data_IF_878153522219
#
_entry.id   IF_878153522219
#
_cell.length_a   1.000
_cell.length_b   1.000
_cell.length_c   1.000
_cell.angle_alpha   90.00
_cell.angle_beta   90.00
_cell.angle_gamma   90.00
#
_symmetry.space_group_name_H-M   'P 1'
#
loop_
_entity.id
_entity.type
_entity.pdbx_description
1 polymer ?
#
# COMPACT_ATOMS: atom_id res chain seq x y z
N UNK A 1 -18.56 -9.54 8.01
CA UNK A 1 -17.19 -9.88 8.49
C UNK A 1 -16.60 -11.46 8.01
N UNK A 2 -14.92 -10.84 7.55
CA UNK A 2 -14.50 -12.39 7.09
C UNK A 2 -13.67 -13.41 8.31
N UNK A 3 -13.70 -14.16 7.53
CA UNK A 3 -12.97 -15.06 8.71
C UNK A 3 -11.36 -15.92 8.21
N UNK A 4 -11.13 -15.11 9.06
CA UNK A 4 -9.18 -15.57 8.85
C UNK A 4 -8.93 -17.00 9.50
N UNK A 5 -8.07 -17.73 9.76
CA UNK A 5 -7.18 -18.78 9.95
C UNK A 5 -6.98 -18.36 11.48
N UNK A 6 -6.00 -19.11 12.09
CA UNK A 6 -5.10 -18.79 13.30
C UNK A 6 -3.90 -18.58 12.87
N UNK A 7 -3.27 -18.84 12.03
CA UNK A 7 -2.05 -18.40 10.95
C UNK A 7 -1.90 -16.46 10.86
N UNK A 8 -3.51 -16.44 9.92
CA UNK A 8 -3.67 -15.64 9.47
C UNK A 8 -3.90 -14.37 10.27
N UNK A 9 -4.66 -14.36 11.64
CA UNK A 9 -4.38 -14.05 12.66
C UNK A 9 -3.36 -13.41 13.44
N UNK A 10 -2.51 -14.35 13.50
CA UNK A 10 -1.62 -14.24 14.37
C UNK A 10 -0.39 -13.20 12.93
N UNK A 11 -0.33 -13.32 11.92
CA UNK A 11 0.45 -12.20 11.19
C UNK A 11 -0.20 -11.27 11.21
N UNK A 12 -1.82 -10.38 10.91
CA UNK A 12 -2.49 -9.94 11.17
C UNK A 12 -2.23 -9.03 12.23
N UNK A 13 -2.27 -9.37 13.42
CA UNK A 13 -1.53 -9.11 14.86
C UNK A 13 -0.06 -8.69 14.74
N UNK A 14 0.96 -9.10 14.44
CA UNK A 14 2.27 -8.76 13.85
C UNK A 14 2.55 -7.41 12.90
N UNK A 15 1.38 -7.38 12.56
CA UNK A 15 1.46 -6.35 10.67
C UNK A 15 0.64 -5.15 11.25
N UNK A 16 0.25 -4.89 12.78
CA UNK A 16 -0.65 -4.19 13.07
C UNK A 16 0.04 -3.52 14.52
N UNK A 17 -0.66 -2.13 15.12
CA UNK A 17 -0.77 -1.71 16.29
C UNK A 17 -1.93 -3.07 17.28
N UNK A 18 -1.21 -2.80 18.34
CA UNK A 18 -2.21 -3.49 19.42
C UNK A 18 -3.86 -3.36 19.26
N UNK A 19 -4.22 -1.99 18.84
CA UNK A 19 -5.43 -1.50 18.79
C UNK A 19 -5.77 -2.14 17.21
N UNK A 20 -5.21 -3.12 16.45
CA UNK A 20 -5.81 -3.55 15.62
C UNK A 20 -5.89 -2.17 14.19
N UNK A 21 -4.99 -1.19 14.50
CA UNK A 21 -4.36 -0.48 13.32
C UNK A 21 -3.43 -0.74 12.28
N UNK A 22 -3.60 -0.53 11.09
CA UNK A 22 -2.35 -1.28 10.26
C UNK A 22 -1.55 0.09 9.79
N UNK A 23 -0.57 0.70 10.62
CA UNK A 23 0.09 1.96 10.67
C UNK A 23 1.58 1.80 9.59
N UNK A 24 1.60 1.12 8.75
CA UNK A 24 2.57 0.12 8.05
C UNK A 24 3.41 1.29 7.26
N UNK A 25 5.13 0.93 6.99
CA UNK A 25 5.92 1.74 6.52
C UNK A 25 6.02 1.14 4.73
N UNK A 26 6.01 1.83 3.58
CA UNK A 26 6.36 1.22 2.60
C UNK A 26 7.77 1.85 1.86
N UNK A 27 8.46 1.28 1.38
CA UNK A 27 9.85 0.89 0.52
C UNK A 27 10.01 -0.24 0.21
N UNK A 28 9.32 -1.02 -0.95
CA UNK A 28 8.97 -1.54 -1.66
C UNK A 28 9.36 -0.91 -3.37
N UNK A 29 9.79 0.26 -3.21
CA UNK A 29 10.12 0.76 -4.08
C UNK A 29 11.45 0.92 -5.20
N UNK A 30 11.27 0.30 -6.25
CA UNK A 30 12.89 -0.06 -6.78
C UNK A 30 12.86 0.69 -7.82
N UNK A 31 12.39 0.30 -9.24
CA UNK A 31 12.19 1.76 -10.23
C UNK A 31 12.08 2.97 -9.95
N UNK A 32 10.86 3.21 -9.11
CA UNK A 32 10.74 4.95 -8.56
C UNK A 32 12.05 5.32 -7.66
N UNK A 33 12.56 4.71 -6.85
CA UNK A 33 13.82 5.18 -6.26
C UNK A 33 14.86 5.01 -6.42
N UNK A 34 15.06 4.24 -8.04
CA UNK A 34 15.83 4.55 -8.98
C UNK A 34 16.21 5.83 -9.74
N UNK A 35 15.06 5.74 -9.98
CA UNK A 35 14.20 7.84 -10.79
C UNK A 35 14.87 8.70 -9.92
N UNK A 36 14.60 8.89 -8.38
CA UNK A 36 15.14 9.52 -7.77
C UNK A 36 16.34 10.12 -7.32
N UNK A 37 16.93 8.78 -7.19
CA UNK A 37 18.61 8.66 -7.24
C UNK A 37 19.42 9.63 -8.49
N UNK A 38 18.69 8.90 -9.85
CA UNK A 38 19.03 9.59 -11.07
C UNK A 38 18.66 10.89 -11.12
N UNK A 39 17.72 11.23 -10.48
CA UNK A 39 17.58 12.83 -10.77
C UNK A 39 18.05 13.65 -9.93
N UNK A 40 19.66 12.70 -9.12
CA UNK A 40 20.29 13.80 -8.28
C UNK A 40 21.79 13.77 -8.84
N UNK A 41 21.45 13.17 -10.73
CA UNK A 41 22.68 13.32 -11.39
C UNK A 41 24.32 12.51 -10.83
N UNK A 42 23.40 11.24 -10.19
CA UNK A 42 24.39 10.55 -9.29
C UNK A 42 24.21 8.91 -10.63
N UNK A 43 25.19 7.91 -10.41
CA UNK A 43 25.32 7.10 -11.33
C UNK A 43 24.61 6.18 -10.19
N UNK A 44 23.96 5.37 -10.56
CA UNK A 44 23.10 3.87 -10.34
C UNK A 44 24.31 3.18 -9.80
N UNK A 45 23.96 2.59 -8.08
CA UNK A 45 24.79 1.90 -7.19
C UNK A 45 23.48 0.81 -6.95
N UNK A 46 23.26 -0.25 -7.44
CA UNK A 46 22.06 -0.96 -6.83
C UNK A 46 22.27 -1.41 -5.20
N UNK A 47 23.90 -2.00 -4.83
CA UNK A 47 23.89 -1.47 -2.93
C UNK A 47 23.81 -0.09 -1.97
N UNK A 48 23.97 1.06 -3.19
CA UNK A 48 23.06 2.32 -2.13
C UNK A 48 21.75 2.28 -2.53
N UNK A 49 20.79 1.29 -3.15
CA UNK A 49 19.36 0.84 -2.92
C UNK A 49 19.27 0.23 -1.58
N UNK A 50 19.78 -0.90 -1.62
CA UNK A 50 19.73 -1.41 -0.63
C UNK A 50 20.23 -1.00 0.93
N UNK A 51 21.46 -0.19 0.96
CA UNK A 51 21.69 0.56 1.82
C UNK A 51 20.51 1.49 2.25
N UNK A 52 20.54 2.35 1.38
CA UNK A 52 19.14 3.53 1.87
C UNK A 52 17.75 2.51 2.29
N UNK A 53 17.09 1.79 1.90
CA UNK A 53 16.19 0.99 2.96
C UNK A 53 17.09 0.25 3.85
N UNK A 54 18.04 -0.14 4.23
CA UNK A 54 18.32 -0.62 5.54
C UNK A 54 18.51 0.78 6.61
N UNK A 55 18.64 1.77 6.12
CA UNK A 55 18.95 3.21 6.91
C UNK A 55 17.24 3.06 7.21
N UNK A 56 16.30 3.35 6.61
CA UNK A 56 14.88 3.58 6.70
C UNK A 56 14.24 2.55 7.07
N UNK A 57 14.97 1.67 7.19
CA UNK A 57 13.97 0.64 7.85
C UNK A 57 14.58 0.25 9.80
N UNK A 58 15.86 0.63 9.78
CA UNK A 58 16.58 0.68 11.25
C UNK A 58 15.94 1.64 12.12
N UNK A 59 15.84 3.16 11.39
CA UNK A 59 15.64 4.19 11.99
C UNK A 59 13.98 4.71 11.84
N UNK A 60 13.02 3.77 11.09
CA UNK A 60 11.73 4.46 11.18
C UNK A 60 10.74 3.34 11.52
N UNK A 61 11.31 1.97 11.57
CA UNK A 61 10.49 0.59 12.31
C UNK A 61 9.83 0.71 13.58
N UNK A 62 10.81 1.36 14.15
CA UNK A 62 10.67 1.13 15.64
C UNK A 62 9.26 2.19 15.73
N UNK A 63 8.63 2.92 14.90
CA UNK A 63 7.49 3.96 15.25
C UNK A 63 6.19 3.60 13.64
N UNK A 64 6.29 2.11 13.28
CA UNK A 64 6.04 1.80 12.21
C UNK A 64 5.54 0.28 12.56
N UNK A 65 4.04 -0.03 13.06
CA UNK A 65 3.50 -1.55 13.10
C UNK A 65 4.11 -2.29 11.72
N UNK A 66 4.34 -2.30 11.10
CA UNK A 66 5.36 -3.39 10.23
C UNK A 66 5.94 -2.60 8.23
N UNK A 67 6.52 -2.96 8.22
CA UNK A 67 7.51 -2.87 7.04
C UNK A 67 6.97 -3.39 5.59
N UNK A 68 7.01 -2.52 4.58
CA UNK A 68 6.95 -3.71 3.18
C UNK A 68 7.63 -3.15 2.28
N UNK A 69 8.40 -4.23 2.06
CA UNK A 69 9.48 -4.31 0.98
C UNK A 69 9.71 -4.88 0.17
N UNK A 70 10.64 -4.67 -0.70
CA UNK A 70 11.01 -5.50 -2.06
C UNK A 70 12.05 -6.63 -1.67
N UNK A 71 11.73 -8.05 -2.33
CA UNK A 71 12.57 -8.72 -1.90
C UNK A 71 13.93 -9.15 -3.11
N UNK A 72 14.14 -7.92 -4.19
CA UNK A 72 15.02 -7.50 -4.57
C UNK A 72 16.28 -7.01 -4.29
N UNK A 73 15.69 -6.13 -3.30
CA UNK A 73 16.79 -5.19 -2.75
C UNK A 73 16.45 -5.37 -1.26
N UNK A 74 15.23 -5.88 -0.75
CA UNK A 74 15.03 -4.89 0.96
C UNK A 74 15.34 -5.87 1.82
N UNK A 75 15.60 -7.16 1.55
CA UNK A 75 16.29 -8.53 2.07
C UNK A 75 17.19 -8.03 3.62
N UNK A 76 18.37 -7.41 3.63
CA UNK A 76 18.92 -6.98 4.36
C UNK A 76 18.49 -5.56 5.37
N UNK A 77 17.17 -4.58 4.82
CA UNK A 77 16.37 -3.97 5.03
C UNK A 77 15.74 -4.88 6.29
N UNK A 78 15.06 -5.73 5.68
CA UNK A 78 14.41 -6.80 6.54
C UNK A 78 14.39 -7.16 7.85
N UNK A 79 16.13 -7.53 7.68
CA UNK A 79 16.64 -8.15 8.67
C UNK A 79 16.94 -6.67 9.86
N UNK A 80 17.14 -5.26 8.94
CA UNK A 80 17.57 -4.43 10.03
C UNK A 80 16.23 -3.71 10.60
N UNK A 81 15.17 -4.30 10.71
CA UNK A 81 13.87 -3.86 11.49
C UNK A 81 13.84 -4.13 12.64
N UNK A 82 13.17 -3.21 13.43
CA UNK A 82 12.81 -3.49 14.85
C UNK A 82 12.16 -4.71 15.27
N UNK A 83 12.18 -5.22 16.38
CA UNK A 83 11.50 -6.82 16.69
C UNK A 83 10.25 -6.43 16.53
N UNK A 84 9.40 -5.43 17.02
CA UNK A 84 8.19 -5.65 16.79
C UNK A 84 7.20 -4.79 15.46
N UNK A 85 8.24 -5.00 14.86
CA UNK A 85 7.78 -4.49 13.21
C UNK A 85 7.67 -5.41 12.24
N UNK A 86 6.23 -5.89 12.07
CA UNK A 86 5.89 -6.85 11.29
C UNK A 86 6.85 -7.14 9.85
N UNK A 87 6.62 -7.71 8.62
CA UNK A 87 6.98 -8.13 7.36
C UNK A 87 6.12 -8.06 5.98
N UNK A 88 5.96 -7.03 5.26
CA UNK A 88 5.69 -7.49 3.93
C UNK A 88 6.65 -7.57 3.14
N UNK A 89 6.13 -8.65 2.30
CA UNK A 89 7.11 -8.71 1.07
C UNK A 89 6.12 -8.11 -0.48
N UNK A 90 6.85 -7.63 -1.55
CA UNK A 90 6.10 -7.35 -2.27
C UNK A 90 6.53 -8.76 -3.25
N UNK A 91 5.29 -8.97 -4.39
CA UNK A 91 5.94 -10.16 -5.07
C UNK A 91 5.67 -9.75 -6.75
N UNK A 92 5.35 -8.95 -6.60
CA UNK A 92 4.72 -8.04 -8.43
C UNK A 92 6.45 -7.70 -8.79
N UNK A 93 6.56 -7.77 -10.38
CA UNK A 93 7.51 -7.15 -11.05
C UNK A 93 7.49 -5.76 -11.09
N UNK A 94 8.57 -4.72 -10.60
CA UNK A 94 8.25 -3.43 -10.84
C UNK A 94 7.75 -2.83 -12.28
N UNK A 95 6.26 -1.55 -12.19
CA UNK A 95 6.18 -1.66 -13.57
C UNK A 95 5.36 -1.98 -14.50
N UNK A 96 5.31 -2.12 -15.81
CA UNK A 96 4.52 -2.62 -16.38
C UNK A 96 5.07 -2.69 -17.86
N UNK A 97 4.82 -2.79 -18.78
CA UNK A 97 5.34 -3.08 -20.02
C UNK A 97 4.36 -1.65 -21.00
N UNK A 98 5.19 -0.83 -21.60
CA UNK A 98 4.17 0.07 -22.38
C UNK A 98 3.51 -0.40 -23.54
N UNK A 99 4.44 -1.33 -24.13
CA UNK A 99 4.10 -1.65 -25.43
C UNK A 99 3.00 -2.95 -25.67
N UNK A 100 2.77 -3.16 -25.11
CA UNK A 100 1.25 -4.38 -24.73
C UNK A 100 0.11 -3.76 -23.52
N UNK A 101 -1.19 -3.50 -24.36
CA UNK A 101 -2.03 -3.12 -24.03
C UNK A 101 -2.32 -3.87 -22.09
N UNK A 102 -2.84 -3.55 -21.36
CA UNK A 102 -3.49 -4.26 -19.97
C UNK A 102 -2.79 -4.37 -19.27
N UNK A 103 -1.12 -3.89 -18.53
CA UNK A 103 -1.03 -3.62 -17.61
C UNK A 103 -0.21 -4.93 -17.08
N UNK A 104 -0.91 -6.33 -18.09
CA UNK A 104 -0.84 -7.68 -17.75
C UNK A 104 0.38 -7.35 -16.23
N UNK A 105 -0.28 -8.73 -15.11
CA UNK A 105 0.68 -8.75 -13.94
C UNK A 105 1.23 -9.77 -14.31
N UNK A 106 2.55 -9.63 -13.16
CA UNK A 106 3.97 -10.62 -13.59
C UNK A 106 4.64 -10.68 -12.36
N UNK A 107 5.22 -11.69 -12.00
CA UNK A 107 5.97 -12.30 -10.46
C UNK A 107 7.19 -12.07 -10.57
N UNK A 108 7.67 -11.86 -9.78
CA UNK A 108 9.03 -11.88 -9.44
C UNK A 108 9.81 -13.67 -9.96
N UNK A 109 10.58 -13.69 -11.25
CA UNK A 109 10.68 -15.23 -11.26
C UNK A 109 11.18 -15.86 -10.41
N UNK A 110 12.25 -15.59 -9.87
CA UNK A 110 12.98 -16.43 -8.61
C UNK A 110 12.05 -16.82 -6.83
N UNK A 111 10.60 -15.93 -7.40
CA UNK A 111 10.10 -16.01 -5.86
C UNK A 111 8.74 -16.48 -5.85
N UNK A 112 8.44 -17.49 -4.82
CA UNK A 112 7.02 -17.84 -4.58
C UNK A 112 6.62 -17.61 -2.92
N UNK A 113 5.66 -17.48 -2.84
CA UNK A 113 4.67 -17.29 -1.66
C UNK A 113 5.26 -17.82 -0.29
N UNK A 114 5.82 -19.51 -0.70
CA UNK A 114 6.47 -20.11 0.56
C UNK A 114 8.12 -19.87 0.06
N UNK A 115 8.58 -19.32 -0.61
CA UNK A 115 10.39 -18.29 -0.65
C UNK A 115 9.86 -17.56 0.41
N UNK A 116 8.96 -16.50 0.19
CA UNK A 116 8.59 -14.91 0.77
C UNK A 116 8.47 -15.57 1.96
N UNK A 117 7.99 -16.30 2.46
CA UNK A 117 7.09 -16.83 3.95
C UNK A 117 8.83 -17.32 4.52
N UNK A 118 9.76 -17.80 3.67
CA UNK A 118 11.18 -18.48 4.17
C UNK A 118 11.95 -17.29 5.01
N UNK A 119 11.28 -16.19 4.00
CA UNK A 119 12.62 -14.74 4.23
C UNK A 119 11.50 -13.92 5.50
N UNK A 120 10.65 -14.82 6.08
CA UNK A 120 10.28 -14.61 7.54
C UNK A 120 8.71 -13.44 7.02
N UNK A 121 8.47 -13.27 5.91
CA UNK A 121 7.46 -12.13 5.73
C UNK A 121 5.65 -13.18 6.29
N UNK A 122 5.41 -12.16 7.13
CA UNK A 122 3.95 -11.93 7.57
C UNK A 122 3.18 -11.82 6.59
N UNK A 123 3.37 -11.18 5.47
CA UNK A 123 2.08 -11.08 4.55
C UNK A 123 2.63 -10.80 3.47
N UNK A 124 2.41 -11.20 2.13
CA UNK A 124 2.52 -11.24 0.80
C UNK A 124 1.87 -9.92 0.58
N UNK A 125 2.35 -9.08 -0.21
CA UNK A 125 1.74 -7.94 -1.27
C UNK A 125 2.08 -7.79 -2.51
N UNK A 126 0.62 -7.92 -3.50
CA UNK A 126 0.68 -7.43 -4.37
C UNK A 126 0.32 -6.74 -5.29
N UNK A 127 0.66 -5.71 -6.45
CA UNK A 127 0.08 -5.15 -6.65
C UNK A 127 -0.46 -5.24 -8.40
N UNK A 128 -1.67 -4.73 -8.30
CA UNK A 128 -2.29 -4.63 -9.57
C UNK A 128 -2.94 -3.74 -10.61
N UNK A 129 -2.51 -3.49 -11.65
CA UNK A 129 -2.85 -2.14 -12.38
C UNK A 129 -4.42 -2.82 -13.04
N UNK A 130 -5.48 -2.04 -12.80
CA UNK A 130 -6.99 -2.08 -13.31
C UNK A 130 -7.71 -1.35 -13.53
N UNK A 131 -8.26 -1.30 -14.68
CA UNK A 131 -9.38 -0.36 -15.56
C UNK A 131 -10.17 -1.37 -15.40
N UNK A 132 -11.42 -1.30 -14.64
CA UNK A 132 -13.16 -1.62 -14.29
C UNK A 132 -13.73 -1.55 -15.88
N UNK A 133 -13.31 -0.98 -16.55
CA UNK A 133 -14.22 -0.73 -18.16
C UNK A 133 -12.97 -1.21 -19.48
N UNK A 134 -11.93 -1.77 -19.00
CA UNK A 134 -11.12 -2.17 -19.78
C UNK A 134 -11.71 -3.72 -20.53
N UNK A 135 -10.95 -4.00 -21.79
CA UNK A 135 -11.22 -5.09 -22.43
C UNK A 135 -11.82 -6.28 -21.22
N UNK A 136 -12.47 -7.23 -21.57
CA UNK A 136 -13.13 -8.30 -20.72
C UNK A 136 -12.52 -9.09 -20.32
N UNK A 137 -11.40 -9.48 -21.72
CA UNK A 137 -10.72 -10.72 -21.83
C UNK A 137 -9.13 -10.14 -21.27
N UNK A 138 -8.72 -9.21 -21.55
CA UNK A 138 -7.67 -8.45 -20.34
C UNK A 138 -7.75 -8.67 -19.01
N UNK A 139 -9.15 -8.44 -18.68
CA UNK A 139 -9.88 -8.26 -17.07
C UNK A 139 -9.75 -9.85 -16.82
N UNK A 140 -10.29 -10.59 -17.70
CA UNK A 140 -10.50 -12.39 -17.33
C UNK A 140 -8.62 -12.66 -16.73
N UNK A 141 -7.74 -12.26 -17.40
CA UNK A 141 -6.39 -12.57 -17.28
C UNK A 141 -5.98 -12.29 -15.91
N UNK A 142 -6.30 -10.85 -15.71
CA UNK A 142 -5.99 -10.49 -14.51
C UNK A 142 -6.64 -11.11 -13.02
N UNK A 143 -8.33 -11.55 -13.15
CA UNK A 143 -9.13 -12.03 -12.08
C UNK A 143 -7.91 -14.00 -11.88
N UNK A 144 -7.83 -14.46 -13.34
CA UNK A 144 -7.96 -15.63 -12.81
C UNK A 144 -6.04 -15.61 -11.82
N UNK A 145 -5.17 -14.30 -13.04
CA UNK A 145 -4.01 -14.29 -12.15
C UNK A 145 -4.39 -14.00 -10.19
N UNK A 146 -5.27 -13.23 -9.84
CA UNK A 146 -4.83 -13.20 -8.78
C UNK A 146 -5.51 -14.09 -8.14
N UNK A 147 -6.79 -15.04 -8.69
CA UNK A 147 -7.07 -16.21 -7.80
C UNK A 147 -6.02 -17.56 -7.71
N UNK A 148 -5.01 -17.53 -8.60
CA UNK A 148 -3.62 -18.76 -8.69
C UNK A 148 -3.48 -17.40 -6.98
N UNK A 149 -2.73 -16.58 -7.42
CA UNK A 149 -1.74 -15.85 -6.44
C UNK A 149 -2.66 -16.10 -4.41
N UNK A 150 -4.09 -15.72 -4.82
CA UNK A 150 -4.64 -15.91 -3.57
C UNK A 150 -4.64 -17.29 -3.22
N UNK A 151 -4.46 -18.43 -3.87
CA UNK A 151 -4.82 -19.56 -3.48
C UNK A 151 -3.57 -19.92 -3.11
N UNK A 152 -2.19 -19.47 -3.58
CA UNK A 152 -1.05 -19.62 -3.11
C UNK A 152 -0.68 -19.29 -1.55
N UNK A 153 -1.31 -17.85 -1.51
CA UNK A 153 -1.39 -17.42 -0.12
C UNK A 153 -2.19 -18.13 1.23
N UNK A 154 -3.45 -18.55 0.78
CA UNK A 154 -4.54 -19.57 1.35
C UNK A 154 -3.25 -20.81 1.56
N UNK A 155 -2.88 -21.42 1.11
CA UNK A 155 -1.86 -22.73 1.31
C UNK A 155 -1.11 -22.47 1.83
N UNK A 156 -0.18 -21.27 1.96
CA UNK A 156 0.73 -20.78 2.67
C UNK A 156 -0.11 -20.28 4.24
N UNK A 157 -0.64 -20.41 4.34
CA UNK A 157 -1.53 -19.64 5.61
C UNK A 157 -0.83 -18.14 6.04
N UNK A 158 -0.94 -17.22 4.89
CA UNK A 158 -0.37 -16.39 5.02
C UNK A 158 -1.45 -14.91 4.65
N UNK A 159 -1.61 -13.81 5.34
CA UNK A 159 -2.22 -12.66 5.18
C UNK A 159 -2.00 -12.46 3.21
N UNK A 160 -2.88 -12.21 2.34
CA UNK A 160 -2.63 -12.14 0.95
C UNK A 160 -3.22 -10.28 0.86
N UNK A 161 -2.55 -9.03 0.56
CA UNK A 161 -2.37 -7.64 0.99
C UNK A 161 -2.61 -7.52 -0.63
N UNK A 162 -3.58 -7.22 -1.39
CA UNK A 162 -3.68 -6.93 -2.41
C UNK A 162 -3.66 -5.08 -3.22
N UNK A 163 -2.70 -4.79 -3.47
CA UNK A 163 -2.79 -3.21 -3.85
C UNK A 163 -3.21 -3.38 -5.30
N UNK A 164 -4.32 -2.41 -4.72
CA UNK A 164 -5.24 -1.41 -6.37
C UNK A 164 -4.59 -0.53 -7.03
N UNK A 165 -4.04 -0.02 -8.28
CA UNK A 165 -3.98 0.85 -8.91
C UNK A 165 -4.70 1.64 -9.80
N UNK A 166 -5.99 2.37 -9.62
CA UNK A 166 -6.50 2.43 -11.05
C UNK A 166 -5.96 3.26 -12.02
N UNK A 167 -6.36 2.94 -13.27
CA UNK A 167 -5.88 3.49 -14.45
C UNK A 167 -7.33 3.89 -15.46
N UNK A 168 -7.17 4.05 -16.73
CA UNK A 168 -8.17 4.24 -17.83
C UNK A 168 -7.41 4.30 -19.03
N UNK A 169 -7.73 3.13 -19.98
CA UNK A 169 -6.82 3.13 -21.47
C UNK A 169 -6.85 4.18 -22.47
N UNK A 170 -8.00 4.84 -21.58
CA UNK A 170 -8.61 6.33 -23.01
C UNK A 170 -7.61 7.64 -21.88
N UNK A 171 -7.58 7.74 -20.80
CA UNK A 171 -7.21 9.02 -19.96
C UNK A 171 -5.48 7.88 -19.68
N UNK A 172 -4.85 8.97 -20.29
CA UNK A 172 -3.34 8.94 -19.84
C UNK A 172 -2.56 9.80 -18.74
N UNK A 173 -2.90 10.70 -18.71
CA UNK A 173 -2.57 11.04 -17.26
C UNK A 173 -3.48 11.28 -16.07
N UNK A 174 -3.56 10.40 -15.04
CA UNK A 174 -4.06 9.85 -13.77
C UNK A 174 -4.46 11.01 -13.24
N UNK A 175 -3.41 12.01 -13.40
CA UNK A 175 -3.07 13.27 -12.49
C UNK A 175 -4.36 14.09 -12.87
N UNK A 176 -5.17 14.28 -14.04
CA UNK A 176 -5.44 14.90 -14.69
C UNK A 176 -7.03 15.41 -14.15
N UNK A 177 -7.40 16.56 -14.72
CA UNK A 177 -9.33 16.67 -14.27
C UNK A 177 -10.08 15.68 -14.82
N UNK A 178 -9.88 15.20 -16.09
CA UNK A 178 -10.63 14.11 -16.57
C UNK A 178 -10.71 12.68 -15.66
N UNK A 179 -9.36 12.35 -15.33
CA UNK A 179 -9.06 11.02 -14.50
C UNK A 179 -9.76 11.52 -13.47
N UNK A 180 -9.76 12.87 -12.79
CA UNK A 180 -10.06 12.86 -11.72
C UNK A 180 -11.98 12.27 -11.77
N UNK A 181 -12.77 12.95 -12.34
CA UNK A 181 -13.88 12.97 -12.24
C UNK A 181 -14.76 11.32 -12.84
N UNK A 182 -13.77 10.86 -13.22
CA UNK A 182 -13.47 8.76 -13.21
C UNK A 182 -13.33 8.47 -11.91
N UNK A 183 -12.54 8.73 -11.22
CA UNK A 183 -11.46 7.99 -10.46
C UNK A 183 -12.76 7.21 -9.27
N UNK A 184 -13.34 7.92 -8.99
CA UNK A 184 -14.44 7.22 -7.86
C UNK A 184 -14.65 6.25 -8.19
N UNK A 185 -15.29 6.08 -9.63
CA UNK A 185 -16.04 4.70 -10.29
C UNK A 185 -14.95 4.09 -10.28
N UNK A 186 -13.39 3.85 -10.96
CA UNK A 186 -12.45 3.14 -10.94
C UNK A 186 -12.13 2.42 -10.05
N UNK A 187 -11.71 3.54 -8.56
CA UNK A 187 -11.59 3.09 -7.31
C UNK A 187 -12.47 1.94 -6.95
N UNK A 188 -13.66 2.63 -6.71
CA UNK A 188 -14.84 1.77 -5.78
C UNK A 188 -15.05 0.49 -6.45
N UNK A 189 -15.31 0.54 -7.40
CA UNK A 189 -15.77 -0.56 -8.99
C UNK A 189 -14.47 -1.62 -8.58
N UNK A 190 -13.75 -1.25 -8.54
CA UNK A 190 -12.07 -2.53 -8.81
C UNK A 190 -12.19 -2.78 -6.84
N UNK A 191 -12.74 -2.16 -6.18
CA UNK A 191 -12.71 -3.08 -5.03
C UNK A 191 -13.71 -3.54 -4.56
N UNK A 192 -15.01 -3.65 -5.49
CA UNK A 192 -15.89 -4.40 -4.79
C UNK A 192 -15.64 -5.71 -5.83
N UNK A 193 -14.79 -5.56 -7.29
CA UNK A 193 -14.10 -6.67 -7.79
C UNK A 193 -13.45 -7.86 -6.90
N UNK A 194 -12.29 -7.07 -6.77
CA UNK A 194 -11.66 -8.35 -5.78
C UNK A 194 -11.95 -8.63 -4.37
N UNK A 195 -13.23 -7.67 -3.82
CA UNK A 195 -13.83 -8.30 -2.39
C UNK A 195 -14.29 -9.60 -2.72
N UNK A 196 -14.30 -10.16 -3.69
CA UNK A 196 -15.16 -11.79 -4.36
C UNK A 196 -14.26 -12.77 -3.29
N UNK A 197 -14.55 -13.73 -2.55
CA UNK A 197 -14.27 -14.70 -1.84
C UNK A 197 -13.08 -15.46 -2.79
N UNK A 198 -13.46 -15.29 -4.60
CA UNK A 198 -12.39 -16.54 -4.85
C UNK A 198 -10.89 -16.19 -4.97
N UNK A 199 -10.89 -14.57 -4.77
CA UNK A 199 -9.68 -13.51 -4.71
C UNK A 199 -9.03 -14.34 -3.47
N UNK A 200 -9.73 -14.84 -2.28
CA UNK A 200 -8.86 -14.76 -0.67
C UNK A 200 -7.78 -13.76 -0.64
N UNK A 201 -8.71 -12.21 -1.35
CA UNK A 201 -7.32 -11.18 -0.41
C UNK A 201 -7.70 -11.16 1.35
N UNK A 202 -6.87 -10.94 1.70
CA UNK A 202 -6.82 -10.73 3.11
C UNK A 202 -7.38 -8.75 3.61
N UNK A 203 -6.53 -8.29 3.05
CA UNK A 203 -6.22 -6.64 3.03
C UNK A 203 -6.29 -5.85 1.53
N UNK A 204 -6.90 -5.04 1.05
CA UNK A 204 -7.25 -4.20 0.36
C UNK A 204 -6.28 -2.85 0.60
N UNK A 205 -5.28 -2.59 -0.19
CA UNK A 205 -4.13 -1.66 -0.02
C UNK A 205 -4.71 -0.63 -1.48
N UNK A 206 -5.43 -0.02 -1.13
CA UNK A 206 -6.30 1.22 -2.27
C UNK A 206 -6.12 2.88 -2.59
N UNK A 207 -6.01 3.00 -3.23
CA UNK A 207 -5.83 4.49 -3.39
C UNK A 207 -7.49 5.20 -2.77
N UNK A 208 -7.13 6.68 -1.73
CA UNK A 208 -8.40 7.04 -2.18
C UNK A 208 -9.43 7.42 -2.96
N UNK A 209 -10.83 7.81 -3.51
CA UNK A 209 -11.38 7.53 -4.23
C UNK A 209 -11.44 8.98 -5.09
N UNK A 210 -11.09 9.86 -4.65
CA UNK A 210 -10.74 11.67 -5.04
C UNK A 210 -9.45 11.45 -5.23
N UNK A 211 -9.48 12.63 -6.32
CA UNK A 211 -8.35 13.45 -6.42
C UNK A 211 -8.44 14.58 -5.52
N UNK A 212 -8.35 14.93 -4.08
CA UNK A 212 -7.74 15.77 -3.07
C UNK A 212 -7.92 16.99 -3.84
N UNK A 213 -6.18 17.16 -4.55
CA UNK A 213 -6.53 18.83 -5.36
C UNK A 213 -7.81 19.06 -6.06
N UNK A 214 -8.54 17.99 -6.63
CA UNK A 214 -9.47 18.52 -7.11
C UNK A 214 -11.06 19.08 -6.49
N UNK A 215 -11.05 19.09 -5.13
CA UNK A 215 -11.98 18.89 -4.34
C UNK A 215 -12.22 20.20 -4.17
N UNK A 216 -13.51 21.02 -3.57
CA UNK A 216 -14.15 22.48 -3.53
C UNK A 216 -13.21 22.71 -1.93
N UNK A 217 -12.53 23.49 -1.78
CA UNK A 217 -11.53 24.02 -0.25
C UNK A 217 -10.28 23.12 -0.48
N UNK A 218 -9.75 22.18 -0.95
CA UNK A 218 -9.12 21.92 -1.20
C UNK A 218 -8.08 22.31 -2.68
N UNK A 219 -8.50 22.21 -3.75
CA UNK A 219 -8.33 23.04 -4.98
C UNK A 219 -8.15 24.29 -4.95
N UNK A 220 -7.37 25.04 -5.93
CA UNK A 220 -6.50 25.91 -5.97
C UNK A 220 -7.05 26.54 -7.06
N UNK A 221 -7.43 25.62 -8.38
CA UNK A 221 -7.95 25.79 -9.07
C UNK A 221 -8.81 25.45 -9.96
N UNK A 222 -9.06 24.30 -10.75
CA UNK A 222 -10.27 23.56 -11.25
C UNK A 222 -10.83 22.57 -10.23
N UNK A 223 -12.43 22.42 -10.22
CA UNK A 223 -12.83 21.26 -9.33
C UNK A 223 -13.47 20.65 -10.12
N UNK A 224 -13.31 19.50 -9.72
CA UNK A 224 -14.05 18.01 -10.20
C UNK A 224 -15.37 17.76 -8.90
N UNK A 225 -14.89 17.91 -8.12
CA UNK A 225 -16.29 17.85 -6.96
C UNK A 225 -16.62 18.79 -5.94
N UNK A 226 -17.82 18.70 -5.66
CA UNK A 226 -18.00 19.46 -4.09
C UNK A 226 -17.54 18.68 -3.09
N UNK A 227 -17.50 19.36 -1.61
CA UNK A 227 -17.49 18.86 -0.44
C UNK A 227 -17.94 17.68 -0.35
N UNK A 228 -19.50 17.68 -0.61
CA UNK A 228 -20.25 17.09 -0.92
C UNK A 228 -20.29 15.60 -1.04
N UNK A 229 -19.93 15.95 -2.72
CA UNK A 229 -19.83 15.12 -3.27
C UNK A 229 -18.60 14.24 -3.27
N UNK A 230 -17.53 14.45 -2.76
CA UNK A 230 -16.06 14.04 -2.11
C UNK A 230 -16.58 13.06 -0.97
N UNK A 231 -17.14 13.65 0.03
CA UNK A 231 -17.72 12.71 1.05
C UNK A 231 -18.28 11.64 0.70
N UNK A 232 -19.45 11.91 0.33
CA UNK A 232 -20.02 10.66 -0.65
C UNK A 232 -19.29 9.62 -1.40
N UNK A 233 -18.27 9.57 -1.46
CA UNK A 233 -17.57 9.02 -2.22
C UNK A 233 -16.58 7.93 -1.62
N UNK A 234 -16.13 8.81 -0.32
CA UNK A 234 -15.52 7.73 0.44
C UNK A 234 -16.23 7.37 1.26
N UNK A 235 -17.96 7.13 1.64
CA UNK A 235 -18.71 6.50 2.40
C UNK A 235 -19.07 5.12 1.25
N UNK A 236 -19.62 5.54 -0.15
CA UNK A 236 -19.09 4.76 -1.12
C UNK A 236 -18.06 3.53 -0.89
N UNK A 237 -16.59 4.08 -1.54
CA UNK A 237 -15.98 3.02 -1.01
C UNK A 237 -15.92 2.56 0.54
N UNK A 238 -15.99 2.90 1.29
CA UNK A 238 -15.94 2.04 2.70
C UNK A 238 -16.96 0.79 2.76
N UNK A 239 -18.29 1.13 1.80
CA UNK A 239 -19.70 0.10 1.97
C UNK A 239 -19.31 -0.56 0.55
N UNK A 240 -17.71 -0.40 -0.44
CA UNK A 240 -17.54 -1.13 -1.71
C UNK A 240 -17.09 -2.79 -0.72
N UNK A 241 -16.66 -3.22 0.39
CA UNK A 241 -15.68 -4.09 0.99
C UNK A 241 -16.21 -4.55 2.44
N UNK A 242 -16.21 -5.23 2.39
CA UNK A 242 -16.31 -6.13 4.19
C UNK A 242 -14.92 -6.67 4.32
N UNK A 243 -13.87 -6.26 3.21
CA UNK A 243 -12.28 -6.49 4.07
C UNK A 243 -11.94 -5.52 4.75
N UNK A 244 -11.14 -5.70 5.47
CA UNK A 244 -10.32 -4.51 5.82
C UNK A 244 -9.29 -4.11 4.55
N UNK A 245 -9.45 -2.37 4.51
CA UNK A 245 -8.87 -2.06 3.76
C UNK A 245 -7.68 -0.61 3.97
N UNK A 246 -6.63 -0.36 3.50
CA UNK A 246 -5.54 0.80 4.12
C UNK A 246 -5.43 1.61 2.99
N UNK A 247 -4.95 3.20 3.11
CA UNK A 247 -4.51 3.73 2.10
C UNK A 247 -2.93 3.50 1.86
N UNK A 248 -3.09 3.86 0.63
CA UNK A 248 -1.57 4.14 0.17
C UNK A 248 -1.19 5.70 -0.02
N UNK A 249 -0.63 6.24 -0.01
CA UNK A 249 -0.28 7.60 0.07
C UNK A 249 -0.17 8.24 -1.68
N UNK A 250 -0.11 7.98 -2.46
CA UNK A 250 0.24 8.12 -3.99
C UNK A 250 1.57 9.14 -4.32
N UNK A 251 2.52 9.53 -3.11
CA UNK A 251 3.40 10.57 -3.61
C UNK A 251 2.94 11.68 -2.91
N UNK A 252 1.42 12.14 -2.84
CA UNK A 252 1.30 13.64 -2.02
C UNK A 252 1.59 14.04 -0.79
N UNK A 253 2.02 15.24 -0.43
CA UNK A 253 2.37 15.89 0.68
C UNK A 253 1.89 15.47 1.61
N UNK A 254 2.66 15.04 2.74
CA UNK A 254 2.05 14.48 4.01
C UNK A 254 1.11 15.72 4.51
N UNK A 255 1.57 16.73 4.71
CA UNK A 255 0.54 17.43 5.30
C UNK A 255 -1.20 16.79 4.70
N UNK A 256 -0.73 17.02 2.91
CA UNK A 256 -2.37 16.80 2.28
C UNK A 256 -2.76 15.42 2.33
N UNK A 257 -2.08 14.42 2.42
CA UNK A 257 -2.44 12.82 3.34
C UNK A 257 -3.29 13.47 4.28
N UNK A 258 -2.28 13.86 5.48
CA UNK A 258 -3.23 13.62 6.56
C UNK A 258 -4.36 14.34 6.62
N UNK A 259 -4.65 15.72 6.05
CA UNK A 259 -5.75 16.46 5.93
C UNK A 259 -6.81 15.18 4.93
N UNK A 260 -7.10 14.28 4.48
CA UNK A 260 -7.66 13.28 3.58
C UNK A 260 -7.69 12.42 4.90
N UNK A 261 -6.92 11.87 5.63
CA UNK A 261 -7.66 10.74 6.48
C UNK A 261 -8.55 11.46 7.47
N UNK A 262 -8.35 12.66 7.61
CA UNK A 262 -9.69 13.53 8.31
C UNK A 262 -10.68 13.13 7.60
N UNK A 263 -10.74 14.27 6.41
CA UNK A 263 -11.58 14.17 6.03
C UNK A 263 -12.24 13.02 5.85
N UNK A 264 -11.32 11.79 4.91
CA UNK A 264 -12.20 10.33 4.76
C UNK A 264 -12.91 9.93 6.13
N UNK A 265 -12.55 9.78 7.48
CA UNK A 265 -13.13 9.67 8.72
C UNK A 265 -14.27 10.94 8.97
N UNK A 266 -14.00 11.67 8.99
CA UNK A 266 -15.61 12.68 8.36
C UNK A 266 -16.61 12.79 7.95
N UNK A 267 -16.11 11.54 6.24
CA UNK A 267 -17.02 11.23 4.89
C UNK A 267 -17.62 9.85 5.89
N UNK A 268 -17.30 9.19 7.16
CA UNK A 268 -17.36 7.80 7.37
C UNK A 268 -17.25 6.65 6.88
N UNK A 269 -16.05 6.95 6.59
CA UNK A 269 -14.90 5.99 5.76
C UNK A 269 -14.45 4.82 6.71
N UNK A 270 -13.93 3.99 7.15
CA UNK A 270 -14.18 2.75 8.24
C UNK A 270 -12.34 2.16 7.81
N UNK A 271 -11.58 2.91 7.01
CA UNK A 271 -10.34 2.36 6.59
C UNK A 271 -9.56 2.07 8.02
N UNK A 272 -8.77 0.71 7.21
CA UNK A 272 -7.75 0.17 8.61
C UNK A 272 -6.52 0.98 9.02
N UNK A 273 -6.09 1.33 8.23
CA UNK A 273 -4.75 1.97 8.36
C UNK A 273 -4.34 2.54 7.09
N UNK A 274 -2.59 2.65 6.94
CA UNK A 274 -2.24 2.61 5.96
C UNK A 274 -0.64 2.07 5.42
N UNK A 275 -0.74 2.66 4.35
CA UNK A 275 0.83 2.13 4.05
C UNK A 275 1.50 3.13 3.57
N UNK A 276 1.90 3.44 4.26
CA UNK A 276 2.48 5.06 3.37
C UNK A 276 4.16 4.90 3.29
N UNK A 277 4.83 5.41 2.50
CA UNK A 277 6.33 5.44 1.83
C UNK A 277 6.24 6.94 1.47
N UNK A 278 7.05 7.05 0.82
CA UNK A 278 7.52 8.37 -0.04
C UNK A 278 7.37 9.40 0.66
N UNK A 279 6.04 10.13 1.54
CA UNK A 279 5.70 11.15 2.19
C UNK A 279 6.78 11.19 3.60
N UNK A 280 6.88 9.69 4.15
CA UNK A 280 7.79 9.76 5.14
C UNK A 280 9.63 9.79 4.98
N UNK A 281 9.63 9.24 4.31
CA UNK A 281 11.29 8.89 3.75
C UNK A 281 11.77 9.80 2.50
N UNK A 282 11.06 10.31 1.18
CA UNK A 282 11.77 10.52 0.33
C UNK A 282 12.57 11.72 0.14
N UNK A 283 12.86 12.93 1.18
CA UNK A 283 13.41 13.49 1.07
C UNK A 283 14.43 13.25 1.86
N UNK A 284 14.76 11.81 2.78
CA UNK A 284 16.02 11.60 2.87
C UNK A 284 17.00 11.48 1.96
N UNK A 285 16.49 10.68 0.62
CA UNK A 285 17.36 10.12 -0.33
C UNK A 285 18.41 11.33 -0.87
N UNK A 286 17.92 12.96 -0.90
CA UNK A 286 19.03 13.97 -1.42
C UNK A 286 20.04 14.24 -0.28
N UNK A 287 19.94 13.59 1.28
CA UNK A 287 21.15 13.89 2.19
C UNK A 287 22.24 12.27 2.27
N UNK A 288 21.19 11.52 1.77
CA UNK A 288 22.01 10.38 1.52
C UNK A 288 23.11 10.01 0.56
N UNK A 289 22.58 10.60 -1.16
CA UNK A 289 23.11 10.69 -2.42
C UNK A 289 24.35 11.45 -2.21
N UNK A 290 23.86 13.34 -1.29
CA UNK A 290 24.93 14.24 -1.56
C UNK A 290 25.97 14.22 -0.42
N UNK A 291 24.99 13.61 1.09
CA UNK A 291 25.86 13.41 1.81
C UNK A 291 26.47 12.30 2.83
N UNK A 292 26.10 11.38 2.23
CA UNK A 292 26.66 10.18 2.76
C UNK A 292 25.29 10.08 3.63
N UNK A 293 25.33 8.14 4.51
CA UNK A 293 25.02 7.63 5.09
C UNK A 293 24.62 8.59 6.62
N UNK A 294 25.52 9.12 7.61
CA UNK A 294 25.53 9.45 8.54
C UNK A 294 24.39 10.89 8.30
N UNK A 295 24.33 11.61 7.05
CA UNK A 295 23.57 12.70 7.15
C UNK A 295 22.24 12.24 6.72
N UNK A 296 21.72 11.04 5.80
CA UNK A 296 20.33 10.39 5.82
C UNK A 296 19.87 9.83 7.26
N UNK A 297 21.24 9.67 7.76
CA UNK A 297 20.32 8.92 9.21
C UNK A 297 20.13 9.76 10.28
N UNK A 298 21.12 11.05 10.04
CA UNK A 298 20.36 12.40 11.13
C UNK A 298 19.46 13.24 10.59
N UNK A 299 18.73 12.90 9.12
CA UNK A 299 17.41 13.34 8.88
C UNK A 299 16.17 12.56 8.66
N UNK A 300 16.81 10.67 9.03
CA UNK A 300 15.85 10.09 9.52
C UNK A 300 15.12 10.26 10.91
N UNK A 301 16.25 10.59 11.69
CA UNK A 301 15.99 10.68 13.41
C UNK A 301 15.66 12.01 13.43
N UNK A 302 15.34 12.97 12.24
CA UNK A 302 14.41 14.18 12.45
C UNK A 302 13.31 13.81 12.11
N UNK A 303 13.35 14.59 10.37
CA UNK A 303 12.57 14.65 9.78
C UNK A 303 11.59 13.42 9.59
N UNK A 304 12.43 12.48 9.11
CA UNK A 304 11.73 11.27 9.19
C UNK A 304 10.77 10.59 10.31
N UNK A 305 11.36 10.72 11.54
CA UNK A 305 10.52 10.68 12.67
C UNK A 305 9.39 11.09 12.88
N UNK A 306 9.43 12.68 12.68
CA UNK A 306 8.64 13.79 12.79
C UNK A 306 6.87 13.14 11.87
N UNK A 307 7.58 13.08 10.46
CA UNK A 307 6.52 12.15 9.64
C UNK A 307 6.03 11.34 10.01
N UNK A 308 6.51 10.39 10.37
CA UNK A 308 5.97 9.50 10.94
C UNK A 308 5.10 9.27 12.03
N UNK A 309 5.83 9.92 13.46
CA UNK A 309 5.28 9.98 14.12
C UNK A 309 3.49 11.04 14.39
N UNK A 310 3.63 12.33 13.21
CA UNK A 310 2.53 13.05 13.25
C UNK A 310 1.73 12.12 12.13
N UNK A 311 1.91 11.43 11.45
CA UNK A 311 1.09 10.49 10.69
C UNK A 311 0.40 9.19 11.81
N UNK A 312 1.31 8.91 12.63
CA UNK A 312 0.73 7.69 13.86
C UNK A 312 -0.34 8.58 14.96
N UNK A 313 -0.35 9.95 14.86
CA UNK A 313 -0.98 10.62 15.41
C UNK A 313 -2.54 10.95 14.98
N UNK A 314 -2.61 11.02 13.90
CA UNK A 314 -3.88 11.46 12.78
C UNK A 314 -4.16 10.01 12.60
N UNK A 315 -3.49 8.58 12.58
CA UNK A 315 -4.12 7.49 12.57
C UNK A 315 -4.93 6.69 13.57
N UNK A 316 -4.01 7.40 14.82
CA UNK A 316 -5.26 7.13 16.22
C UNK A 316 -6.47 7.94 16.25
N UNK A 317 -6.88 8.88 15.60
CA UNK A 317 -7.92 9.58 15.84
C UNK A 317 -9.14 9.19 14.37
N UNK A 318 -8.29 8.64 13.42
CA UNK A 318 -8.80 8.62 11.76
C UNK A 318 -9.09 6.85 11.71
N UNK A 319 -8.39 6.16 11.74
CA UNK A 319 -8.46 4.83 11.05
C UNK A 319 -9.74 3.77 12.48
N UNK A 320 -10.40 2.79 11.75
CA UNK A 320 -11.09 2.18 12.28
C UNK A 320 -10.02 0.40 12.88
N UNK A 321 -10.35 -0.15 13.49
CA UNK A 321 -9.75 -1.86 13.99
C UNK A 321 -10.10 -2.71 12.84
N UNK A 322 -9.29 -3.31 12.29
CA UNK A 322 -9.49 -4.23 11.72
C UNK A 322 -10.42 -5.27 12.34
N UNK A 323 -10.41 -5.35 13.24
CA UNK A 323 -10.97 -6.20 14.24
C UNK A 323 -12.06 -6.13 14.39
N UNK A 324 -12.81 -5.24 14.14
CA UNK A 324 -14.09 -4.63 13.70
C UNK A 324 -14.78 -5.88 11.86
N UNK A 325 -13.33 -5.59 11.57
CA UNK A 325 -14.09 -6.22 9.67
C UNK A 325 -13.62 -7.85 9.58
N UNK A 326 -13.42 -8.51 11.25
CA UNK A 326 -13.09 -10.32 10.63
C UNK A 326 -13.24 -10.94 11.94
N UNK A 327 -13.68 -12.37 11.57
CA UNK A 327 -13.95 -13.24 12.51
C UNK A 327 -12.56 -14.28 12.69
N UNK A 328 -12.10 -15.36 13.39
CA UNK A 328 -11.22 -15.99 13.53
C UNK A 328 -12.11 -17.63 13.52
N UNK A 329 -11.43 -18.25 12.77
CA UNK A 329 -12.02 -19.89 12.78
C UNK A 329 -12.03 -20.21 13.68
N UNK A 330 -12.90 -21.01 14.10
CA UNK A 330 -13.07 -21.85 15.37
C UNK A 330 -12.60 -23.30 15.15
N UNK A 331 -12.33 -23.49 16.17
CA UNK A 331 -11.16 -24.58 16.16
C UNK A 331 -12.31 -26.48 15.77
N UNK A 332 -12.30 -26.88 15.15
CA UNK A 332 -12.89 -28.09 15.26
C UNK A 332 -12.48 -29.05 16.24
N UNK A 333 -13.16 -29.38 17.05
CA UNK A 333 -13.01 -30.24 17.86
C UNK A 333 -12.96 -31.71 17.29
N UNK A 334 -11.78 -32.26 17.29
CA UNK A 334 -11.32 -33.68 17.03
C UNK A 334 -11.82 -34.26 18.36
N UNK A 335 -12.83 -34.88 17.75
CA UNK A 335 -13.57 -36.24 18.73
C UNK A 335 -12.78 -37.57 18.39
#
# INVERSE_FOLDING_TARGET
MITLTRGKKAAMDRLSTKDGIISALAIDQRGALKKMIKALNVELNDEQIERFKELVSSELTPYASSILLDPEYGLPAASARHEDAGLLLAYEKTGYDVTTPGRLPDLLADWSVLRLKEQGADSIKFLLYYDVDEDPEINHQKHVFVERLGSECAEEDLPFYLELLSYDTQISDVHSLEYAKVKPHKVNSMMKEFSKPQYKVDVLKVEVPVNMNFVEGFSTDEVAYTKEEAAKYFLEQSQATDLPFIFLSAGVSTKLFQQTLFFAKDSGSTFNGVLCGRATWKNGVKPFIKSGEESARAWLKSEGRENIESLNNVLAQTASSWYDKVQVEKEVAVN
#
